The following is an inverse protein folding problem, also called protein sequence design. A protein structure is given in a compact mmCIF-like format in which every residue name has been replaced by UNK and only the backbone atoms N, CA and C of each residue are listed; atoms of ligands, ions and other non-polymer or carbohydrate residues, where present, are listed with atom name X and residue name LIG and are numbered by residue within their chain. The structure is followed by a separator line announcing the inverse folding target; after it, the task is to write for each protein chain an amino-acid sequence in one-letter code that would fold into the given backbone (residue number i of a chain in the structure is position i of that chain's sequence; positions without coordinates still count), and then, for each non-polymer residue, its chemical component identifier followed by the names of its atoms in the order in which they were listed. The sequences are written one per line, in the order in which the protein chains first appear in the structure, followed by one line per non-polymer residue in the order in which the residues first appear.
data_IF_277105986008
#
_entry.id   IF_277105986008
#
_cell.length_a   1.000
_cell.length_b   1.000
_cell.length_c   1.000
_cell.angle_alpha   90.00
_cell.angle_beta   90.00
_cell.angle_gamma   90.00
#
_symmetry.space_group_name_H-M   'P 1'
#
loop_
_entity.id
_entity.type
_entity.pdbx_description
1 polymer ?
#
# COMPACT_ATOMS: atom_id res chain seq x y z
N UNK A 1 -31.12 37.22 0.09
CA UNK A 1 -31.44 38.90 0.73
C UNK A 1 -30.11 38.92 0.78
N UNK A 2 -28.93 39.60 0.53
CA UNK A 2 -27.90 40.54 0.78
C UNK A 2 -26.42 39.48 1.62
N UNK A 3 -25.78 38.96 0.82
CA UNK A 3 -24.58 38.35 0.67
C UNK A 3 -23.28 38.29 -0.27
N UNK A 4 -23.51 39.30 -1.23
CA UNK A 4 -22.72 39.75 -2.34
C UNK A 4 -22.23 41.05 -2.51
N UNK A 5 -22.34 41.99 -1.53
CA UNK A 5 -21.34 42.97 -1.58
C UNK A 5 -20.67 43.56 -0.23
N UNK A 6 -19.23 43.00 -0.55
CA UNK A 6 -18.25 43.74 0.36
C UNK A 6 -17.02 43.15 0.96
N UNK A 7 -15.91 42.95 -0.03
CA UNK A 7 -14.71 42.84 -0.32
C UNK A 7 -13.82 43.32 -1.61
N UNK A 8 -13.72 44.89 -1.84
CA UNK A 8 -12.93 45.42 -2.43
C UNK A 8 -12.39 46.81 -1.53
N UNK A 9 -12.21 46.32 0.23
CA UNK A 9 -11.21 47.35 0.60
C UNK A 9 -10.06 46.84 0.98
N UNK A 10 -8.92 47.48 0.42
CA UNK A 10 -7.82 47.14 0.38
C UNK A 10 -7.26 46.35 1.78
N UNK A 11 -7.40 44.82 2.43
CA UNK A 11 -7.34 44.57 3.48
C UNK A 11 -5.40 44.62 3.59
N UNK A 12 -5.62 45.12 4.90
CA UNK A 12 -4.33 45.43 5.82
C UNK A 12 -3.24 44.42 6.10
N UNK A 13 -2.13 43.91 5.62
CA UNK A 13 -1.49 42.52 6.15
C UNK A 13 -1.95 42.14 7.36
N UNK A 14 -2.29 42.82 8.27
CA UNK A 14 -2.39 42.54 9.85
C UNK A 14 -3.64 41.87 9.48
N UNK A 15 -4.55 42.57 9.24
CA UNK A 15 -6.11 42.31 8.65
C UNK A 15 -6.20 40.28 8.27
N UNK A 16 -5.57 40.45 7.21
CA UNK A 16 -5.07 39.52 6.71
C UNK A 16 -4.72 38.12 7.88
N UNK A 17 -3.30 38.20 8.03
CA UNK A 17 -2.72 37.82 9.25
C UNK A 17 -3.94 37.43 10.24
N UNK A 18 -4.62 38.50 11.31
CA UNK A 18 -5.58 37.92 11.67
C UNK A 18 -7.09 36.62 11.05
N UNK A 19 -7.13 37.21 10.17
CA UNK A 19 -8.44 36.62 9.34
C UNK A 19 -7.66 35.08 9.16
N UNK A 20 -6.70 34.74 9.24
CA UNK A 20 -5.91 33.51 8.38
C UNK A 20 -5.51 32.78 9.72
N UNK A 21 -5.61 33.51 11.04
CA UNK A 21 -5.07 32.96 12.85
C UNK A 21 -7.01 32.23 12.72
N UNK A 22 -8.13 33.21 12.96
CA UNK A 22 -8.83 32.82 12.91
C UNK A 22 -9.30 31.71 11.98
N UNK A 23 -9.41 31.65 10.59
CA UNK A 23 -9.69 30.54 10.26
C UNK A 23 -9.06 29.11 10.27
N UNK A 24 -7.50 29.53 10.98
CA UNK A 24 -6.80 28.03 11.42
C UNK A 24 -7.29 27.75 12.60
N UNK A 25 -7.68 28.66 13.80
CA UNK A 25 -8.21 28.31 14.89
C UNK A 25 -9.65 27.32 14.45
N UNK A 26 -10.63 28.40 14.00
CA UNK A 26 -11.55 27.11 13.45
C UNK A 26 -11.31 25.62 13.11
N UNK A 27 -10.62 25.79 12.14
CA UNK A 27 -10.20 24.27 11.83
C UNK A 27 -9.73 23.83 12.39
N UNK A 28 -8.66 24.10 13.65
CA UNK A 28 -8.38 22.90 14.42
C UNK A 28 -9.63 22.84 15.53
N UNK A 29 -10.47 23.77 15.93
CA UNK A 29 -11.46 23.42 16.82
C UNK A 29 -12.41 21.88 15.91
N UNK A 30 -12.53 22.12 15.20
CA UNK A 30 -13.31 20.99 14.63
C UNK A 30 -12.24 19.29 14.71
N UNK A 31 -11.33 19.90 15.00
CA UNK A 31 -10.81 18.10 15.08
C UNK A 31 -10.38 18.19 16.47
N UNK A 32 -11.62 17.66 17.07
CA UNK A 32 -10.92 16.81 18.62
C UNK A 32 -9.75 15.85 18.28
N UNK A 33 -8.41 16.72 18.33
CA UNK A 33 -7.41 15.81 18.45
C UNK A 33 -6.60 16.34 19.94
N UNK A 34 -7.23 16.22 20.77
CA UNK A 34 -6.75 16.52 22.48
C UNK A 34 -5.17 16.62 22.28
N UNK A 35 -4.64 17.48 23.54
CA UNK A 35 -3.41 18.00 23.34
C UNK A 35 -1.77 16.88 23.03
N UNK A 36 -2.64 15.44 23.60
CA UNK A 36 -1.50 14.23 23.51
C UNK A 36 -0.64 13.42 22.71
N UNK A 37 -1.28 13.94 21.33
CA UNK A 37 -0.99 13.59 19.84
C UNK A 37 0.13 14.78 19.40
N UNK A 38 0.48 15.69 19.92
CA UNK A 38 1.50 16.40 19.57
C UNK A 38 2.82 16.19 20.22
N UNK A 39 2.71 16.00 21.27
CA UNK A 39 4.21 15.31 22.04
C UNK A 39 4.52 14.11 21.53
N UNK A 40 3.29 13.17 21.15
CA UNK A 40 3.92 11.96 20.18
C UNK A 40 4.84 11.63 19.36
N UNK A 41 4.11 12.97 18.51
CA UNK A 41 4.78 13.44 16.88
C UNK A 41 6.18 13.94 17.09
N UNK A 42 6.73 14.83 18.31
CA UNK A 42 7.75 15.10 17.70
C UNK A 42 8.84 14.24 17.95
N UNK A 43 8.10 13.24 19.54
CA UNK A 43 9.13 12.29 20.03
C UNK A 43 9.83 11.34 19.20
N UNK A 44 8.21 10.59 17.67
CA UNK A 44 8.89 10.15 16.47
C UNK A 44 9.63 10.82 15.55
N UNK A 45 9.77 11.98 15.59
CA UNK A 45 10.78 12.55 14.52
C UNK A 45 11.64 12.67 14.64
N UNK A 46 12.40 13.25 16.29
CA UNK A 46 13.33 13.09 16.56
C UNK A 46 14.24 11.93 16.91
N UNK A 47 13.59 10.63 16.86
CA UNK A 47 14.23 9.26 16.83
C UNK A 47 14.44 9.08 15.10
N UNK A 48 13.84 9.55 14.21
CA UNK A 48 13.97 9.11 12.72
C UNK A 48 15.31 9.80 12.07
N UNK A 49 15.20 11.19 13.24
CA UNK A 49 17.14 12.37 12.51
C UNK A 49 18.15 11.30 12.99
N UNK A 50 18.21 10.67 14.25
CA UNK A 50 19.23 10.00 14.79
C UNK A 50 19.73 8.85 13.87
N UNK A 51 18.74 8.56 13.36
CA UNK A 51 19.05 6.84 12.70
C UNK A 51 19.50 7.35 11.56
N UNK A 52 19.24 8.46 10.88
CA UNK A 52 19.93 8.84 9.60
C UNK A 52 21.73 8.95 9.13
N UNK A 53 21.96 9.85 10.30
CA UNK A 53 23.24 10.63 10.42
C UNK A 53 24.84 9.21 10.40
N UNK A 54 23.76 8.11 11.52
CA UNK A 54 24.67 7.03 11.55
C UNK A 54 25.00 6.01 10.23
N UNK A 55 24.74 6.00 8.89
CA UNK A 55 24.83 5.65 7.81
C UNK A 55 25.97 6.15 6.67
N UNK A 56 26.77 7.33 7.01
CA UNK A 56 27.89 7.83 6.20
C UNK A 56 28.99 8.21 6.80
N UNK A 57 29.67 6.88 6.62
CA UNK A 57 31.30 6.66 6.78
C UNK A 57 31.35 6.11 5.82
N UNK A 58 32.32 6.64 4.56
CA UNK A 58 32.65 5.93 3.24
C UNK A 58 34.53 5.76 3.58
N UNK A 59 35.40 4.85 3.33
CA UNK A 59 36.25 4.28 3.33
C UNK A 59 36.23 3.14 2.44
N UNK A 60 36.97 2.91 1.49
CA UNK A 60 38.20 3.29 0.75
C UNK A 60 39.26 1.99 1.16
N UNK A 61 39.95 0.90 0.61
CA UNK A 61 40.22 1.06 -0.41
C UNK A 61 41.50 -0.33 -1.31
N UNK A 62 41.45 -1.22 -2.10
CA UNK A 62 42.11 -1.96 -2.30
C UNK A 62 41.73 -3.23 -2.11
N UNK A 63 41.63 -4.58 -2.76
CA UNK A 63 42.79 -5.13 -3.86
C UNK A 63 42.04 -6.61 -4.82
N UNK A 64 42.08 -6.64 -6.10
CA UNK A 64 41.97 -7.68 -7.01
C UNK A 64 43.05 -8.69 -6.51
N UNK A 65 42.31 -9.94 -5.81
CA UNK A 65 42.75 -11.36 -6.17
C UNK A 65 42.03 -12.20 -6.74
N UNK A 66 42.01 -12.81 -8.35
CA UNK A 66 41.48 -14.10 -8.51
C UNK A 66 41.84 -15.90 -7.80
N UNK A 67 41.13 -16.50 -8.46
CA UNK A 67 41.67 -18.22 -7.87
C UNK A 67 40.83 -18.43 -6.93
N UNK A 68 40.10 -19.50 -6.52
CA UNK A 68 39.56 -20.96 -7.34
C UNK A 68 38.51 -21.72 -7.14
N UNK A 69 38.36 -22.38 -7.94
CA UNK A 69 37.01 -23.88 -7.81
C UNK A 69 36.79 -24.04 -6.31
N UNK A 70 35.68 -23.75 -5.74
CA UNK A 70 35.49 -24.95 -4.95
C UNK A 70 34.26 -24.18 -3.74
N UNK A 71 33.07 -24.67 -3.59
CA UNK A 71 31.70 -23.90 -3.04
C UNK A 71 32.25 -23.78 -1.64
N UNK A 72 31.88 -23.01 -1.22
CA UNK A 72 32.09 -22.52 0.23
C UNK A 72 30.87 -21.50 0.88
N UNK A 73 29.33 -21.76 0.24
CA UNK A 73 28.62 -20.93 0.49
C UNK A 73 27.69 -21.53 1.25
N UNK A 74 27.39 -22.34 2.02
CA UNK A 74 26.78 -23.42 2.47
C UNK A 74 27.04 -23.27 3.56
N UNK A 75 28.06 -23.34 4.49
CA UNK A 75 28.91 -23.10 5.34
C UNK A 75 28.74 -21.69 6.08
N UNK A 76 28.81 -20.82 5.42
CA UNK A 76 28.55 -19.25 5.76
C UNK A 76 27.45 -19.07 6.26
N UNK A 77 26.25 -19.61 5.15
CA UNK A 77 24.97 -19.69 5.33
C UNK A 77 24.77 -20.01 6.62
N UNK A 78 25.04 -20.96 7.00
CA UNK A 78 24.75 -21.49 8.51
C UNK A 78 25.31 -20.95 9.78
N UNK A 79 26.21 -20.59 9.65
CA UNK A 79 26.75 -20.02 10.36
C UNK A 79 26.11 -18.42 10.88
N UNK A 80 25.86 -17.83 9.72
CA UNK A 80 25.52 -16.80 9.89
C UNK A 80 23.63 -16.47 10.51
N UNK A 81 22.76 -17.93 9.71
CA UNK A 81 21.70 -18.34 10.56
C UNK A 81 21.57 -18.44 11.84
N UNK A 82 22.65 -19.53 12.22
CA UNK A 82 23.37 -19.52 13.83
C UNK A 82 23.40 -18.11 14.32
N UNK A 83 24.42 -17.41 14.26
CA UNK A 83 24.86 -16.13 14.89
C UNK A 83 23.53 -15.21 14.72
N UNK A 84 22.57 -15.08 13.93
CA UNK A 84 21.16 -14.75 13.99
C UNK A 84 20.65 -14.96 15.23
N UNK A 85 20.22 -16.31 15.45
CA UNK A 85 19.30 -17.11 16.39
C UNK A 85 20.20 -16.52 17.57
N UNK A 86 21.57 -16.84 18.01
CA UNK A 86 22.21 -16.45 19.58
C UNK A 86 22.20 -14.61 19.32
N UNK A 87 22.20 -13.64 18.61
CA UNK A 87 22.00 -12.40 18.70
C UNK A 87 20.64 -12.07 18.37
N UNK A 88 19.59 -12.77 18.93
CA UNK A 88 18.69 -11.66 19.31
C UNK A 88 18.67 -11.49 20.73
N UNK A 89 18.88 -9.95 20.79
CA UNK A 89 18.99 -9.34 21.64
C UNK A 89 17.43 -8.81 22.62
N UNK A 90 16.50 -9.84 22.31
CA UNK A 90 14.71 -9.05 23.16
C UNK A 90 14.18 -10.51 23.58
N UNK A 91 14.59 -11.96 23.02
CA UNK A 91 14.33 -13.06 23.33
C UNK A 91 14.60 -14.01 24.22
N UNK A 92 14.23 -13.25 25.52
CA UNK A 92 14.28 -14.21 26.71
C UNK A 92 13.50 -14.89 26.78
N UNK A 93 14.40 -16.59 27.07
CA UNK A 93 13.72 -17.42 26.82
C UNK A 93 13.56 -18.00 28.13
N UNK A 94 12.06 -17.79 28.94
CA UNK A 94 11.94 -18.15 30.09
C UNK A 94 11.40 -19.14 30.24
N UNK A 95 11.75 -20.51 30.96
CA UNK A 95 11.57 -21.76 31.50
C UNK A 95 11.06 -22.39 30.52
N UNK A 96 11.07 -23.81 30.54
CA UNK A 96 10.20 -24.92 29.96
C UNK A 96 9.79 -25.40 31.16
N UNK A 97 8.43 -25.11 31.32
CA UNK A 97 7.86 -26.48 32.41
C UNK A 97 6.58 -25.48 32.81
N UNK A 98 5.11 -25.41 31.73
CA UNK A 98 4.15 -25.77 32.12
C UNK A 98 2.94 -26.63 30.87
N UNK A 99 2.85 -27.48 31.02
CA UNK A 99 1.84 -28.21 30.58
C UNK A 99 0.59 -27.19 30.01
N UNK A 100 0.23 -26.31 29.23
CA UNK A 100 -1.11 -26.10 28.57
C UNK A 100 -1.09 -24.87 27.97
N UNK A 101 -0.35 -25.02 26.78
CA UNK A 101 -0.45 -24.05 25.27
C UNK A 101 -1.89 -25.50 24.70
N UNK A 102 -2.66 -25.76 25.71
CA UNK A 102 -4.11 -26.43 24.90
C UNK A 102 -4.10 -25.92 22.90
N UNK A 103 -3.65 -26.56 22.53
CA UNK A 103 -3.46 -25.66 20.73
C UNK A 103 -5.16 -25.50 20.26
N UNK A 104 -5.77 -24.70 20.59
CA UNK A 104 -7.19 -24.65 20.15
C UNK A 104 -7.59 -24.81 19.00
N UNK A 105 -8.21 -26.24 19.23
CA UNK A 105 -8.85 -27.07 18.19
C UNK A 105 -9.05 -26.12 17.42
N UNK A 106 -8.70 -26.00 15.61
CA UNK A 106 -8.84 -25.17 14.91
C UNK A 106 -10.56 -25.31 15.12
N UNK A 107 -11.49 -24.23 14.55
CA UNK A 107 -12.53 -24.61 14.48
C UNK A 107 -12.85 -25.15 13.07
N UNK A 108 -14.01 -26.03 13.61
CA UNK A 108 -14.55 -26.54 11.87
C UNK A 108 -14.69 -25.67 11.22
N UNK A 109 -14.71 -25.90 9.61
CA UNK A 109 -15.07 -25.03 8.53
C UNK A 109 -16.45 -24.81 8.34
N UNK A 110 -16.51 -23.73 8.34
CA UNK A 110 -18.19 -23.51 8.38
C UNK A 110 -18.65 -24.77 6.99
N UNK A 111 -18.36 -25.29 5.91
CA UNK A 111 -18.55 -25.81 4.83
C UNK A 111 -18.65 -27.24 5.89
N UNK A 112 -18.13 -27.96 6.26
CA UNK A 112 -17.76 -29.09 7.36
C UNK A 112 -19.32 -29.22 8.35
N UNK A 113 -19.57 -27.79 8.95
CA UNK A 113 -20.51 -27.81 9.65
C UNK A 113 -21.74 -27.61 8.87
N UNK A 114 -21.56 -27.17 7.75
CA UNK A 114 -22.97 -27.30 7.27
C UNK A 114 -23.80 -28.78 6.58
N UNK A 115 -22.05 -29.38 6.06
CA UNK A 115 -22.86 -30.68 5.97
C UNK A 115 -23.09 -31.56 7.15
N UNK A 116 -22.37 -31.22 8.55
CA UNK A 116 -22.79 -32.27 9.60
C UNK A 116 -23.89 -31.60 10.06
N UNK A 117 -24.90 -30.10 9.58
CA UNK A 117 -26.00 -29.96 10.07
C UNK A 117 -27.58 -30.63 9.02
N UNK A 118 -27.38 -30.56 7.98
CA UNK A 118 -27.38 -31.55 6.59
C UNK A 118 -27.69 -32.76 6.93
N UNK A 119 -26.54 -33.91 7.19
CA UNK A 119 -26.60 -34.91 7.59
C UNK A 119 -27.45 -35.57 9.21
N UNK A 120 -27.67 -34.36 9.98
CA UNK A 120 -28.36 -34.50 11.19
C UNK A 120 -29.66 -34.16 11.32
N UNK A 121 -29.91 -33.20 10.26
CA UNK A 121 -31.42 -32.67 9.52
C UNK A 121 -31.91 -33.94 8.65
N UNK A 122 -31.07 -34.76 8.44
CA UNK A 122 -31.76 -36.05 7.30
C UNK A 122 -31.70 -37.02 8.40
N UNK A 123 -31.06 -37.29 9.64
CA UNK A 123 -31.63 -38.23 10.66
C UNK A 123 -32.18 -38.07 11.47
N UNK A 124 -33.12 -36.70 11.39
CA UNK A 124 -34.06 -36.40 12.60
C UNK A 124 -35.46 -36.58 11.20
N UNK A 125 -35.43 -36.58 9.93
CA UNK A 125 -36.84 -37.17 9.23
C UNK A 125 -36.91 -38.84 9.41
N UNK A 126 -36.16 -39.51 9.59
CA UNK A 126 -36.55 -41.08 10.28
C UNK A 126 -37.71 -41.31 11.08
N UNK A 127 -38.93 -41.92 10.72
CA UNK A 127 -40.00 -41.63 12.01
C UNK A 127 -39.57 -42.24 13.19
N UNK A 128 -38.86 -44.02 12.85
CA UNK A 128 -38.69 -44.34 14.41
C UNK A 128 -37.68 -43.61 15.52
N UNK A 129 -36.35 -43.50 14.65
CA UNK A 129 -35.12 -43.40 15.51
C UNK A 129 -34.67 -41.92 15.18
N UNK A 130 -35.30 -40.79 14.56
CA UNK A 130 -35.35 -39.36 14.47
C UNK A 130 -36.13 -38.81 15.35
N UNK A 131 -36.92 -39.15 16.72
CA UNK A 131 -37.41 -38.59 17.71
C UNK A 131 -36.11 -38.60 18.88
N UNK A 132 -35.64 -39.98 18.94
CA UNK A 132 -34.55 -40.12 20.18
C UNK A 132 -33.33 -39.56 19.23
N UNK A 133 -33.02 -39.25 18.00
CA UNK A 133 -31.91 -38.75 17.89
C UNK A 133 -31.98 -37.51 18.41
N UNK A 134 -32.97 -36.44 18.04
CA UNK A 134 -33.87 -35.61 17.83
C UNK A 134 -33.59 -34.66 19.38
N UNK A 135 -33.62 -35.55 20.34
CA UNK A 135 -33.95 -35.45 21.71
C UNK A 135 -32.48 -35.67 22.23
N UNK A 136 -31.82 -36.78 21.34
CA UNK A 136 -30.43 -36.82 22.02
C UNK A 136 -29.34 -35.82 21.76
N UNK A 137 -29.91 -34.55 20.56
CA UNK A 137 -29.14 -34.43 20.18
C UNK A 137 -29.58 -32.91 20.72
N UNK A 138 -30.63 -32.38 21.03
CA UNK A 138 -31.04 -31.34 21.58
C UNK A 138 -30.31 -31.31 23.13
N UNK A 139 -30.45 -32.01 23.89
CA UNK A 139 -29.61 -32.52 25.31
C UNK A 139 -28.27 -32.21 24.94
N UNK A 140 -27.39 -32.63 24.20
CA UNK A 140 -26.04 -32.25 24.48
C UNK A 140 -26.18 -30.81 23.81
N UNK A 141 -26.72 -30.28 23.06
CA UNK A 141 -26.45 -29.24 22.29
C UNK A 141 -26.85 -28.20 23.95
N UNK A 142 -27.81 -28.43 24.34
CA UNK A 142 -27.86 -27.59 25.70
C UNK A 142 -27.42 -27.57 26.87
N UNK A 143 -26.59 -28.68 26.83
CA UNK A 143 -25.48 -29.13 27.83
C UNK A 143 -23.89 -28.29 27.26
N UNK A 144 -23.65 -28.74 25.81
CA UNK A 144 -22.28 -27.26 25.41
C UNK A 144 -22.84 -25.96 25.84
N UNK A 145 -24.00 -25.30 25.41
CA UNK A 145 -24.36 -24.06 25.40
C UNK A 145 -24.37 -23.26 26.86
N UNK A 146 -25.21 -24.74 27.80
CA UNK A 146 -24.63 -24.35 29.11
C UNK A 146 -23.34 -24.20 30.07
N UNK A 147 -22.31 -24.90 29.12
CA UNK A 147 -20.57 -24.75 29.21
C UNK A 147 -19.85 -24.15 28.40
N UNK A 148 -20.93 -22.87 28.19
CA UNK A 148 -20.52 -21.82 26.89
C UNK A 148 -20.25 -22.03 25.69
N UNK A 149 -19.93 -22.99 25.50
CA UNK A 149 -19.68 -23.37 23.82
C UNK A 149 -20.22 -22.84 22.63
N UNK A 150 -19.88 -21.73 21.98
CA UNK A 150 -20.97 -21.55 20.94
C UNK A 150 -21.33 -23.17 19.87
N UNK A 151 -22.53 -23.07 20.31
CA UNK A 151 -23.08 -24.20 18.65
C UNK A 151 -23.96 -23.43 17.74
N UNK A 152 -23.35 -24.38 16.51
CA UNK A 152 -24.15 -24.25 15.44
C UNK A 152 -24.45 -24.75 14.45
N UNK A 153 -25.79 -25.12 14.60
CA UNK A 153 -26.31 -26.33 14.18
C UNK A 153 -27.62 -25.85 12.72
N UNK A 154 -27.76 -24.57 12.54
CA UNK A 154 -28.37 -24.46 11.83
C UNK A 154 -28.03 -24.21 10.32
N UNK A 155 -28.59 -25.00 9.09
CA UNK A 155 -27.72 -25.07 7.95
C UNK A 155 -28.42 -23.81 7.16
N UNK A 156 -29.22 -22.99 7.07
CA UNK A 156 -29.71 -22.09 6.68
C UNK A 156 -28.73 -20.52 7.34
N UNK A 157 -28.38 -20.67 8.27
CA UNK A 157 -27.59 -19.11 9.00
C UNK A 157 -25.94 -19.88 8.19
N UNK A 158 -25.86 -20.84 8.71
CA UNK A 158 -24.44 -21.23 7.96
C UNK A 158 -24.55 -21.28 6.73
N UNK A 159 -25.55 -21.44 5.79
CA UNK A 159 -25.60 -20.92 3.76
C UNK A 159 -25.66 -19.45 3.92
N UNK A 160 -25.99 -18.88 5.02
CA UNK A 160 -25.75 -17.29 4.61
C UNK A 160 -25.00 -16.63 4.78
N UNK A 161 -23.99 -17.34 6.39
CA UNK A 161 -22.69 -16.96 6.63
C UNK A 161 -21.66 -17.33 5.25
N UNK A 162 -21.28 -17.96 4.56
CA UNK A 162 -21.05 -18.27 3.88
C UNK A 162 -21.05 -17.55 2.63
N UNK A 163 -22.26 -17.03 1.98
CA UNK A 163 -23.04 -16.09 1.21
C UNK A 163 -22.26 -15.13 1.50
N UNK A 164 -22.26 -14.14 3.04
CA UNK A 164 -21.55 -13.29 3.20
C UNK A 164 -20.26 -12.97 3.02
N UNK A 165 -19.61 -14.33 3.25
CA UNK A 165 -17.77 -14.39 3.69
C UNK A 165 -17.67 -14.10 2.07
N UNK A 166 -18.27 -15.01 1.41
CA UNK A 166 -17.92 -14.79 -0.02
C UNK A 166 -18.41 -13.23 -1.34
N UNK A 167 -19.16 -12.85 -0.87
CA UNK A 167 -19.48 -11.25 -0.96
C UNK A 167 -18.18 -10.47 -0.78
N UNK A 168 -18.05 -10.62 0.74
CA UNK A 168 -16.84 -9.83 1.40
C UNK A 168 -15.64 -10.05 0.67
N UNK A 169 -15.44 -11.27 0.19
CA UNK A 169 -14.26 -11.54 -0.49
C UNK A 169 -14.11 -11.08 -2.04
N UNK A 170 -14.55 -11.27 -2.36
CA UNK A 170 -15.35 -10.77 -3.75
C UNK A 170 -15.39 -9.13 -3.79
N UNK A 171 -16.24 -8.42 -3.08
CA UNK A 171 -15.97 -6.84 -2.87
C UNK A 171 -14.53 -6.61 -2.55
N UNK A 172 -13.28 -7.57 -1.68
CA UNK A 172 -12.06 -7.24 -1.33
C UNK A 172 -11.20 -7.28 -2.67
N UNK A 173 -11.75 -8.38 -3.59
CA UNK A 173 -10.68 -8.51 -4.27
C UNK A 173 -11.15 -7.48 -5.73
N UNK A 174 -12.49 -7.09 -5.69
CA UNK A 174 -12.84 -6.09 -6.40
C UNK A 174 -11.76 -4.78 -6.17
N UNK A 175 -11.96 -4.29 -5.15
CA UNK A 175 -11.02 -2.94 -4.20
C UNK A 175 -9.65 -3.50 -4.85
N UNK A 176 -9.45 -4.83 -4.43
CA UNK A 176 -7.93 -4.60 -4.95
C UNK A 176 -7.06 -4.50 -5.91
N UNK A 177 -8.20 -5.05 -7.33
CA UNK A 177 -8.35 -4.79 -8.64
C UNK A 177 -7.95 -3.23 -9.19
N UNK A 178 -9.05 -2.76 -8.54
CA UNK A 178 -8.87 -1.29 -8.33
C UNK A 178 -8.07 -0.18 -8.46
N UNK A 179 -7.38 -0.87 -7.22
CA UNK A 179 -5.90 -0.64 -6.28
C UNK A 179 -4.51 -0.68 -7.33
N UNK A 180 -4.84 -1.84 -8.09
CA UNK A 180 -3.49 -2.36 -8.93
C UNK A 180 -3.92 -1.70 -10.33
N UNK A 181 -5.44 -1.12 -10.85
CA UNK A 181 -5.41 -0.69 -12.38
C UNK A 181 -5.01 0.63 -12.14
N UNK A 182 -5.80 1.45 -10.82
CA UNK A 182 -5.28 2.81 -10.82
C UNK A 182 -3.83 2.71 -10.64
N UNK A 183 -3.09 2.02 -9.99
CA UNK A 183 -1.50 2.49 -9.64
C UNK A 183 -0.75 1.98 -11.07
N UNK A 184 -1.24 0.96 -12.00
CA UNK A 184 -0.91 0.99 -13.30
C UNK A 184 -1.03 2.33 -14.20
N UNK A 185 -2.53 2.85 -14.44
CA UNK A 185 -2.58 4.03 -14.65
C UNK A 185 -1.49 5.16 -14.74
N UNK A 186 -1.88 5.19 -13.31
CA UNK A 186 -0.70 6.63 -12.83
C UNK A 186 1.09 6.54 -13.44
N UNK A 187 1.01 4.98 -13.74
CA UNK A 187 2.44 4.69 -13.78
C UNK A 187 2.21 4.89 -15.27
N UNK A 188 1.36 4.58 -16.44
CA UNK A 188 1.36 4.73 -17.82
C UNK A 188 1.73 6.32 -18.24
N UNK A 189 0.57 6.94 -17.38
CA UNK A 189 0.69 8.52 -17.84
C UNK A 189 1.77 9.31 -16.96
N UNK A 190 2.05 8.26 -16.02
CA UNK A 190 3.71 9.26 -15.81
C UNK A 190 4.91 9.50 -16.83
N UNK A 191 4.77 7.70 -17.63
CA UNK A 191 5.65 7.73 -18.79
C UNK A 191 5.17 7.78 -19.98
N UNK A 192 3.68 8.12 -20.21
CA UNK A 192 3.50 9.13 -21.40
C UNK A 192 3.89 10.24 -20.97
N UNK A 193 3.49 11.34 -20.61
CA UNK A 193 4.06 12.55 -19.86
C UNK A 193 5.28 12.94 -20.08
N UNK A 194 6.33 11.59 -19.90
CA UNK A 194 7.77 12.02 -20.13
C UNK A 194 8.09 11.35 -21.35
N UNK A 195 7.28 10.66 -21.94
CA UNK A 195 7.63 10.35 -23.64
C UNK A 195 7.74 11.83 -24.50
N UNK A 196 6.15 12.37 -24.03
CA UNK A 196 6.30 13.55 -24.50
C UNK A 196 7.01 14.81 -24.46
N UNK A 197 7.62 14.77 -23.46
CA UNK A 197 8.37 16.00 -23.28
C UNK A 197 9.76 15.53 -23.63
N UNK A 198 9.98 14.29 -23.90
CA UNK A 198 11.05 13.88 -24.56
C UNK A 198 11.18 14.75 -25.81
N UNK A 199 9.97 13.87 -26.47
CA UNK A 199 9.70 14.68 -27.55
C UNK A 199 9.38 15.87 -28.29
N UNK A 200 8.77 16.50 -27.21
CA UNK A 200 9.05 17.73 -27.50
C UNK A 200 10.21 18.62 -27.55
N UNK A 201 11.45 17.85 -26.30
CA UNK A 201 12.09 18.44 -26.09
C UNK A 201 13.03 18.66 -27.90
N UNK A 202 12.77 17.10 -28.63
CA UNK A 202 13.34 16.39 -29.46
C UNK A 202 12.78 17.91 -30.90
N UNK A 203 12.17 18.28 -30.69
CA UNK A 203 10.75 19.12 -31.64
C UNK A 203 11.71 20.39 -31.18
N UNK A 204 11.56 21.02 -30.52
CA UNK A 204 12.18 22.03 -30.00
C UNK A 204 13.43 22.54 -30.37
N UNK A 205 14.44 21.18 -30.40
CA UNK A 205 16.11 21.26 -30.73
C UNK A 205 16.02 21.49 -32.08
N UNK A 206 15.14 20.70 -32.64
CA UNK A 206 14.59 20.89 -34.41
C UNK A 206 14.49 22.17 -34.89
N UNK A 207 13.64 22.55 -34.26
CA UNK A 207 13.04 24.10 -34.69
C UNK A 207 14.09 24.79 -34.79
N UNK A 208 14.74 24.98 -33.30
CA UNK A 208 15.80 25.51 -33.24
C UNK A 208 17.13 26.19 -34.14
N UNK A 209 17.43 24.67 -34.88
CA UNK A 209 18.42 24.48 -35.99
C UNK A 209 17.54 24.91 -36.98
N UNK A 210 16.04 25.01 -37.57
CA UNK A 210 15.62 25.12 -38.65
C UNK A 210 15.76 26.60 -38.42
N UNK A 211 15.41 27.67 -37.43
CA UNK A 211 15.56 28.92 -37.35
C UNK A 211 16.69 29.73 -37.48
N UNK A 212 17.38 29.27 -36.76
CA UNK A 212 19.02 29.34 -36.87
C UNK A 212 19.73 29.33 -38.05
N UNK A 213 18.75 28.43 -38.81
CA UNK A 213 19.37 28.32 -40.63
C UNK A 213 18.67 29.22 -41.46
N UNK A 214 17.35 29.41 -41.10
CA UNK A 214 16.72 30.37 -41.81
C UNK A 214 17.03 31.62 -41.49
N UNK A 215 17.32 31.97 -40.36
CA UNK A 215 17.99 33.32 -40.26
C UNK A 215 19.24 33.61 -41.11
N UNK A 216 20.10 32.79 -40.96
CA UNK A 216 21.21 32.92 -41.81
C UNK A 216 20.94 33.40 -43.11
N UNK A 217 20.30 32.50 -43.68
CA UNK A 217 19.68 32.74 -45.28
C UNK A 217 19.11 34.06 -45.50
N UNK A 218 18.14 34.50 -44.22
CA UNK A 218 17.39 36.18 -44.46
C UNK A 218 17.75 36.98 -43.99
N UNK A 219 19.32 37.01 -43.66
CA UNK A 219 20.11 37.91 -43.30
C UNK A 219 20.44 38.69 -44.23
N UNK A 220 20.02 40.23 -44.50
CA UNK A 220 20.11 41.01 -45.40
C UNK A 220 21.79 41.08 -45.73
N UNK A 221 21.83 41.34 -46.76
CA UNK A 221 23.54 41.25 -47.39
C UNK A 221 24.08 40.83 -47.73
N UNK A 222 25.54 40.75 -48.65
CA UNK A 222 26.12 39.93 -49.56
C UNK A 222 26.20 38.26 -49.23
N UNK A 223 26.18 37.96 -47.73
CA UNK A 223 26.20 36.88 -47.27
C UNK A 223 25.15 35.96 -46.61
N UNK A 224 23.63 36.71 -47.39
CA UNK A 224 22.32 35.98 -47.41
C UNK A 224 22.11 34.95 -48.19
N UNK A 225 21.98 35.24 -49.48
CA UNK A 225 21.88 34.28 -50.61
C UNK A 225 22.67 34.59 -51.88
N UNK A 226 23.59 33.89 -52.23
CA UNK A 226 23.89 33.14 -53.30
C UNK A 226 22.93 32.17 -54.19
N UNK A 227 22.23 33.52 -54.75
CA UNK A 227 20.67 32.66 -55.63
C UNK A 227 21.75 32.09 -57.37
N UNK A 228 22.12 30.92 -57.54
CA UNK A 228 22.82 31.03 -58.56
C UNK A 228 24.47 31.17 -58.69
N UNK A 229 25.38 30.43 -59.12
CA UNK A 229 26.71 30.45 -59.45
C UNK A 229 26.59 31.40 -60.74
N UNK A 230 27.03 32.43 -60.51
CA UNK A 230 26.87 33.59 -61.90
C UNK A 230 27.78 33.18 -63.00
N UNK A 231 28.23 31.49 -62.69
CA UNK A 231 28.82 31.35 -64.37
C UNK A 231 27.88 30.03 -64.56
N UNK A 232 26.87 29.81 -65.25
CA UNK A 232 26.22 28.92 -66.14
C UNK A 232 25.76 28.91 -67.19
N UNK A 233 25.53 30.53 -68.24
CA UNK A 233 25.65 31.22 -69.28
C UNK A 233 26.94 31.56 -69.90
N UNK A 234 27.89 30.99 -69.57
CA UNK A 234 29.05 31.31 -70.88
C UNK A 234 29.53 29.79 -71.49
N UNK A 235 29.00 29.41 -72.12
CA UNK A 235 29.20 28.22 -73.28
C UNK A 235 28.21 28.27 -74.21
#
# INVERSE_FOLDING_TARGET
MSDLEGDIRSVTYEELRQRLHRKIEELRGGRNAGSSDKAKRIEKNEKKGIHQQQKRKRGSRWEEKKSTTGNPSDKVDNDIIEASKELAFSHVKIGNEDKHGKNKKRKLSKVKELEMARKLEEAKKDPEKGEMIAKKHSWKAATSRAAGIKVHDDPNLLKQSLHKEKKRHQKNVGKWNERIGTTQKLKADKQQKRSENIAGRIHEKKMRRIEKREKKLMRPGFKGRKQGFVNQNAA
#
